data_IF_683369766537
#
_entry.id   IF_683369766537
#
_cell.length_a   1.000
_cell.length_b   1.000
_cell.length_c   1.000
_cell.angle_alpha   90.00
_cell.angle_beta   90.00
_cell.angle_gamma   90.00
#
_symmetry.space_group_name_H-M   'P 1'
#
loop_
_entity.id
_entity.type
_entity.pdbx_description
1 polymer ?
#
# COMPACT_ATOMS: atom_id res chain seq x y z
N UNK A 1 2.06 -19.35 17.53
CA UNK A 1 0.16 -18.54 17.54
C UNK A 1 0.87 -17.39 17.38
N UNK A 2 -0.10 -16.94 16.63
CA UNK A 2 -0.15 -15.06 16.43
C UNK A 2 -0.67 -14.83 18.09
N UNK A 3 0.20 -13.74 18.31
CA UNK A 3 -1.34 -13.04 19.60
C UNK A 3 -2.81 -12.57 19.27
N UNK A 4 -2.66 -12.37 17.72
CA UNK A 4 -4.58 -11.82 17.35
C UNK A 4 -4.37 -12.79 16.21
N UNK A 5 -4.60 -14.25 16.77
CA UNK A 5 -5.43 -15.08 15.97
C UNK A 5 -6.78 -15.13 14.38
N UNK A 6 -7.09 -13.65 15.57
CA UNK A 6 -8.49 -13.55 14.62
C UNK A 6 -7.73 -12.54 13.67
N UNK A 7 -7.07 -11.75 13.39
CA UNK A 7 -5.88 -10.82 12.84
C UNK A 7 -4.96 -11.95 11.54
N UNK A 8 -5.04 -13.06 11.74
CA UNK A 8 -4.04 -13.86 10.91
C UNK A 8 -4.38 -14.17 9.24
N UNK A 9 -6.15 -13.80 8.83
CA UNK A 9 -6.57 -14.14 8.11
C UNK A 9 -7.97 -13.00 7.78
N UNK A 10 -7.95 -12.63 6.42
CA UNK A 10 -9.51 -12.07 6.41
C UNK A 10 -10.95 -12.96 6.46
N UNK A 11 -10.53 -14.48 6.06
CA UNK A 11 -11.35 -15.36 6.29
C UNK A 11 -11.24 -15.18 7.82
N UNK A 12 -10.73 -15.56 8.51
CA UNK A 12 -10.89 -15.64 10.12
C UNK A 12 -11.55 -14.13 11.24
N UNK A 13 -11.38 -13.01 9.94
CA UNK A 13 -11.89 -12.18 10.62
C UNK A 13 -13.03 -11.56 10.41
N UNK A 14 -13.82 -11.93 9.18
CA UNK A 14 -14.90 -11.89 8.53
C UNK A 14 -16.03 -12.57 9.18
N UNK A 15 -15.77 -13.90 10.02
CA UNK A 15 -16.43 -14.62 11.19
C UNK A 15 -16.62 -13.73 12.45
N UNK A 16 -15.94 -12.87 12.48
CA UNK A 16 -16.26 -12.65 13.75
C UNK A 16 -17.80 -11.22 13.46
N UNK A 17 -18.00 -11.09 14.57
CA UNK A 17 -18.99 -9.95 14.94
C UNK A 17 -18.46 -8.86 15.29
N UNK A 18 -19.41 -7.78 15.32
CA UNK A 18 -19.07 -5.99 15.34
C UNK A 18 -18.27 -5.86 16.72
N UNK A 19 -19.20 -6.73 17.85
CA UNK A 19 -18.60 -6.51 18.85
C UNK A 19 -17.06 -7.16 19.05
N UNK A 20 -16.83 -8.05 18.73
CA UNK A 20 -15.83 -8.88 18.93
C UNK A 20 -14.53 -8.15 17.84
N UNK A 21 -15.10 -7.54 17.10
CA UNK A 21 -14.03 -6.64 16.22
C UNK A 21 -13.34 -5.31 17.00
N UNK A 22 -14.52 -4.67 17.47
CA UNK A 22 -14.19 -3.32 18.48
C UNK A 22 -13.23 -4.24 19.39
N UNK A 23 -13.67 -5.12 19.94
CA UNK A 23 -13.04 -5.51 21.01
C UNK A 23 -11.39 -6.38 20.96
N UNK A 24 -11.54 -6.34 19.55
CA UNK A 24 -9.56 -6.68 19.03
C UNK A 24 -8.84 -5.47 18.65
N UNK A 25 -9.60 -4.24 18.32
CA UNK A 25 -8.71 -2.74 17.91
C UNK A 25 -8.82 -2.11 19.37
N UNK A 26 -9.35 -2.21 20.66
CA UNK A 26 -8.80 -1.48 21.56
C UNK A 26 -7.73 -2.59 22.16
N UNK A 27 -7.85 -4.02 22.16
CA UNK A 27 -6.78 -4.79 22.74
C UNK A 27 -5.50 -4.32 21.69
N UNK A 28 -5.36 -4.37 20.34
CA UNK A 28 -4.34 -4.03 19.73
C UNK A 28 -3.61 -2.56 19.95
N UNK A 29 -4.98 -1.75 20.31
CA UNK A 29 -4.51 -0.03 20.60
C UNK A 29 -3.38 -0.23 22.23
N UNK A 30 -3.94 -1.26 22.96
CA UNK A 30 -3.48 -1.71 24.55
C UNK A 30 -2.04 -2.23 24.41
N UNK A 31 -1.75 -2.68 23.09
CA UNK A 31 -0.11 -3.08 22.91
C UNK A 31 0.81 -2.28 22.02
N UNK A 32 0.36 -1.32 21.49
CA UNK A 32 0.75 -0.13 20.76
C UNK A 32 1.41 0.96 22.14
N UNK A 33 1.95 1.58 21.62
CA UNK A 33 2.39 2.93 22.35
C UNK A 33 0.62 3.83 23.40
N UNK A 34 1.06 4.27 24.65
CA UNK A 34 -0.16 5.23 25.15
C UNK A 34 -1.04 6.34 23.97
N UNK A 35 -0.50 6.39 23.15
CA UNK A 35 -0.79 7.80 22.52
C UNK A 35 -2.02 6.79 21.56
N UNK A 36 -1.85 5.80 21.27
CA UNK A 36 -2.65 4.99 20.65
C UNK A 36 -4.23 4.85 21.20
N UNK A 37 -5.47 4.96 20.36
CA UNK A 37 -6.62 5.12 20.98
C UNK A 37 -7.39 4.48 19.95
N UNK A 38 -8.58 3.66 20.17
CA UNK A 38 -9.01 2.62 19.62
C UNK A 38 -10.67 3.16 19.57
N UNK A 39 -11.20 3.28 17.98
CA UNK A 39 -12.12 3.70 17.91
C UNK A 39 -13.48 2.90 17.69
N UNK A 40 -14.32 3.49 18.54
CA UNK A 40 -15.83 2.38 18.34
C UNK A 40 -16.51 1.83 16.81
N UNK A 41 -16.24 3.14 16.07
CA UNK A 41 -16.57 2.76 14.62
C UNK A 41 -15.34 1.63 13.92
N UNK A 42 -16.01 1.01 13.70
CA UNK A 42 -15.26 0.12 12.26
C UNK A 42 -15.44 0.65 11.04
N UNK A 43 -14.29 0.55 10.14
CA UNK A 43 -13.67 1.23 8.89
C UNK A 43 -14.32 0.13 7.78
N UNK A 44 -14.39 0.68 6.52
CA UNK A 44 -14.25 0.33 5.00
C UNK A 44 -15.09 -0.96 5.19
N UNK A 45 -15.24 -1.72 3.90
CA UNK A 45 -16.19 -3.24 3.46
C UNK A 45 -15.74 -4.02 4.52
N UNK A 46 -14.61 -4.19 4.94
CA UNK A 46 -14.66 -5.51 5.92
C UNK A 46 -14.37 -4.81 7.43
N UNK A 47 -14.99 -4.08 7.34
CA UNK A 47 -15.60 -3.36 9.25
C UNK A 47 -14.24 -3.48 9.71
N UNK A 48 -13.31 -3.00 9.42
CA UNK A 48 -11.98 -3.42 10.62
C UNK A 48 -11.71 -2.03 11.64
N UNK A 49 -10.97 -2.52 12.92
CA UNK A 49 -10.72 -1.36 13.64
C UNK A 49 -9.77 -0.63 13.05
N UNK A 50 -10.20 0.86 14.12
CA UNK A 50 -9.13 1.99 13.64
C UNK A 50 -9.05 2.66 14.62
N UNK A 51 -7.84 3.35 14.63
CA UNK A 51 -7.42 3.86 15.42
C UNK A 51 -6.82 5.74 15.22
N UNK A 52 -6.63 6.04 16.68
CA UNK A 52 -6.12 8.03 16.75
C UNK A 52 -4.90 7.62 17.29
N UNK A 53 -4.07 8.95 16.84
CA UNK A 53 -2.75 9.01 18.28
C UNK A 53 -2.79 10.48 18.44
N UNK A 54 -2.06 10.81 19.79
CA UNK A 54 -2.23 11.57 20.11
C UNK A 54 -1.56 12.44 19.24
N UNK A 55 -0.26 12.51 19.11
CA UNK A 55 0.57 13.63 18.36
C UNK A 55 0.31 13.76 16.86
N UNK A 56 -0.94 13.09 16.39
CA UNK A 56 -1.81 13.16 15.07
C UNK A 56 -2.95 13.37 15.06
N UNK A 57 -3.16 14.52 15.68
CA UNK A 57 -4.59 14.62 15.29
C UNK A 57 -5.06 14.78 13.96
N UNK A 58 -6.65 14.00 13.52
CA UNK A 58 -6.77 14.13 12.31
C UNK A 58 -6.32 13.14 11.18
N UNK A 59 -4.98 12.03 11.54
CA UNK A 59 -4.81 10.98 11.20
C UNK A 59 -5.61 9.70 11.11
N UNK A 60 -6.14 9.07 11.13
CA UNK A 60 -6.13 7.58 11.22
C UNK A 60 -5.35 6.91 10.78
N UNK A 61 -5.77 5.84 11.97
CA UNK A 61 -4.67 4.36 11.57
C UNK A 61 -6.04 3.27 11.66
N UNK A 62 -5.54 2.24 10.48
CA UNK A 62 -6.57 0.94 10.39
C UNK A 62 -6.07 -0.14 10.91
N UNK A 63 -6.27 -1.06 11.60
CA UNK A 63 -5.86 -2.46 11.90
C UNK A 63 -6.20 -3.26 10.74
N UNK A 64 -5.22 -3.87 9.83
CA UNK A 64 -5.02 -4.40 8.60
C UNK A 64 -5.49 -6.03 8.84
N UNK A 65 -5.90 -6.84 8.83
CA UNK A 65 -5.72 -8.20 8.85
C UNK A 65 -4.58 -9.22 7.68
N UNK A 66 -4.25 -10.25 8.13
CA UNK A 66 -2.37 -10.43 7.46
C UNK A 66 -3.68 -11.54 6.44
N UNK A 67 -2.47 -12.39 5.66
CA UNK A 67 -3.38 -13.51 4.78
C UNK A 67 -2.11 -14.48 3.71
N UNK A 68 -2.32 -14.92 2.87
CA UNK A 68 -1.93 -14.94 1.53
C UNK A 68 -2.44 -14.74 0.30
N UNK A 69 -1.19 -14.22 -0.37
CA UNK A 69 -1.90 -13.73 -1.92
C UNK A 69 -0.56 -14.22 -2.65
N UNK A 70 -0.80 -14.45 -4.02
CA UNK A 70 0.20 -14.44 -5.03
C UNK A 70 0.51 -12.92 -5.33
N UNK A 71 1.85 -12.47 -4.99
CA UNK A 71 2.36 -10.86 -5.75
C UNK A 71 3.12 -11.29 -6.97
N UNK A 72 3.30 -10.18 -7.59
CA UNK A 72 3.35 -10.05 -8.72
C UNK A 72 2.48 -10.09 -10.16
N UNK A 73 2.45 -10.10 -11.17
CA UNK A 73 1.37 -9.79 -12.17
C UNK A 73 1.49 -11.40 -12.89
N UNK A 74 0.14 -11.47 -12.57
CA UNK A 74 -0.44 -13.38 -12.90
C UNK A 74 -0.74 -13.02 -14.13
N UNK A 75 -0.99 -14.07 -14.78
CA UNK A 75 -2.13 -14.36 -16.12
C UNK A 75 -2.98 -14.17 -16.04
N UNK A 76 -3.28 -14.26 -14.53
CA UNK A 76 -5.43 -14.18 -14.24
C UNK A 76 -5.59 -12.73 -14.23
N UNK A 77 -4.65 -11.73 -14.39
CA UNK A 77 -4.59 -10.35 -14.19
C UNK A 77 -4.72 -9.60 -15.31
N UNK A 78 -3.99 -10.38 -15.93
CA UNK A 78 -3.53 -10.03 -17.97
C UNK A 78 -5.17 -10.42 -18.23
N UNK A 79 -5.69 -11.45 -18.29
CA UNK A 79 -6.93 -12.01 -18.84
C UNK A 79 -8.01 -11.20 -18.24
N UNK A 80 -8.24 -11.01 -16.95
CA UNK A 80 -9.30 -9.85 -16.18
C UNK A 80 -8.66 -8.36 -17.14
N UNK A 81 -7.68 -7.59 -17.17
CA UNK A 81 -7.49 -6.81 -18.19
C UNK A 81 -7.73 -7.02 -19.61
N UNK A 82 -7.91 -7.89 -20.26
CA UNK A 82 -8.06 -8.28 -21.34
C UNK A 82 -9.76 -8.21 -21.31
N UNK A 83 -10.93 -8.39 -20.19
CA UNK A 83 -11.97 -8.24 -20.21
C UNK A 83 -12.24 -6.22 -20.61
N UNK A 84 -11.15 -5.64 -19.99
CA UNK A 84 -11.71 -4.54 -20.45
C UNK A 84 -11.55 -3.42 -21.35
N UNK A 85 -9.94 -4.12 -22.05
CA UNK A 85 -9.53 -3.48 -22.98
C UNK A 85 -8.83 -4.33 -24.11
N UNK A 86 -9.04 -3.46 -24.87
CA UNK A 86 -8.30 -4.28 -26.36
C UNK A 86 -6.93 -4.14 -26.90
N UNK A 87 -5.98 -5.40 -27.21
CA UNK A 87 -4.52 -5.55 -26.98
C UNK A 87 -3.80 -4.76 -27.77
N UNK A 88 -3.81 -3.38 -28.03
CA UNK A 88 -3.40 -3.00 -28.90
C UNK A 88 -1.81 -2.53 -28.96
N UNK A 89 -0.66 -2.33 -29.72
CA UNK A 89 0.46 -2.57 -29.67
C UNK A 89 1.18 -2.14 -27.80
N UNK A 90 0.69 -0.35 -28.38
CA UNK A 90 1.34 -0.34 -26.86
C UNK A 90 0.61 -0.50 -25.55
N UNK A 91 -0.33 -1.48 -25.71
CA UNK A 91 -0.85 -2.05 -24.25
C UNK A 91 0.06 -3.36 -24.20
N UNK A 92 0.47 -4.21 -25.73
CA UNK A 92 1.23 -5.26 -24.92
C UNK A 92 2.73 -4.92 -24.63
N UNK A 93 3.68 -3.68 -25.20
CA UNK A 93 4.68 -3.21 -24.81
C UNK A 93 4.51 -3.03 -23.47
N UNK A 94 3.97 -2.36 -23.02
CA UNK A 94 3.32 -1.85 -21.48
C UNK A 94 3.46 -2.81 -20.93
N UNK A 95 2.53 -4.15 -21.34
CA UNK A 95 2.43 -5.00 -20.12
C UNK A 95 3.78 -6.00 -20.08
N UNK A 96 4.29 -6.19 -21.56
CA UNK A 96 5.49 -6.88 -21.51
C UNK A 96 6.82 -6.52 -20.42
N UNK A 97 6.61 -5.12 -20.50
CA UNK A 97 8.07 -4.40 -19.67
C UNK A 97 7.41 -4.34 -18.79
N UNK A 98 5.91 -4.56 -17.78
CA UNK A 98 5.90 -4.93 -16.38
C UNK A 98 6.30 -6.25 -16.15
N UNK A 99 5.55 -6.98 -16.82
CA UNK A 99 5.98 -8.48 -16.57
C UNK A 99 7.59 -8.74 -16.35
N UNK A 100 8.38 -8.08 -16.90
CA UNK A 100 10.58 -8.36 -16.45
C UNK A 100 10.31 -8.05 -14.80
N UNK A 101 9.66 -6.87 -14.12
CA UNK A 101 10.27 -7.05 -12.99
C UNK A 101 8.85 -7.15 -12.03
N UNK A 102 7.41 -7.79 -12.57
CA UNK A 102 6.78 -8.16 -11.75
C UNK A 102 6.50 -9.53 -11.56
N UNK A 103 7.81 -10.34 -12.15
CA UNK A 103 7.85 -11.77 -12.14
C UNK A 103 8.99 -12.49 -11.93
N UNK A 104 9.22 -13.66 -10.85
CA UNK A 104 8.21 -14.59 -11.15
C UNK A 104 7.11 -14.36 -9.97
N UNK A 105 5.56 -14.64 -10.35
CA UNK A 105 4.89 -14.54 -9.13
C UNK A 105 5.11 -15.49 -8.33
N UNK A 106 4.78 -15.06 -7.19
CA UNK A 106 4.95 -16.32 -5.78
C UNK A 106 4.12 -15.83 -4.51
N UNK A 107 3.95 -16.63 -3.62
CA UNK A 107 3.36 -17.12 -2.74
C UNK A 107 4.17 -15.72 -1.36
N UNK A 108 2.96 -14.58 -0.91
CA UNK A 108 3.70 -14.18 0.12
C UNK A 108 2.65 -14.52 1.14
N UNK A 109 2.97 -14.78 2.50
CA UNK A 109 2.11 -14.40 3.92
C UNK A 109 2.43 -12.90 4.39
N UNK A 110 1.20 -12.55 4.40
CA UNK A 110 1.22 -11.08 5.36
C UNK A 110 0.91 -11.37 6.36
N UNK A 111 1.69 -10.40 7.11
CA UNK A 111 1.31 -10.39 8.84
C UNK A 111 0.41 -9.51 8.93
N UNK A 112 -0.25 -9.77 10.18
CA UNK A 112 -1.33 -8.37 10.47
C UNK A 112 -0.46 -6.93 10.41
N UNK A 113 -1.18 -5.86 10.41
CA UNK A 113 -0.43 -5.01 10.46
C UNK A 113 -1.26 -3.87 10.87
N UNK A 114 -0.71 -2.49 11.35
CA UNK A 114 -1.35 -1.69 11.24
C UNK A 114 -0.86 0.00 10.49
N UNK A 115 -1.88 0.60 9.62
CA UNK A 115 -1.42 2.08 8.62
C UNK A 115 -2.47 2.49 8.66
N UNK A 116 -1.73 3.71 8.39
CA UNK A 116 -2.47 5.21 8.04
C UNK A 116 -3.38 4.94 7.07
N UNK A 117 -4.60 5.45 6.81
CA UNK A 117 -5.78 5.48 6.44
C UNK A 117 -5.66 6.18 4.68
N UNK A 118 -4.44 6.54 4.88
CA UNK A 118 -4.37 7.50 3.71
C UNK A 118 -2.42 8.27 3.53
N UNK A 119 -2.17 8.29 2.77
CA UNK A 119 -1.09 9.22 2.76
C UNK A 119 -1.28 10.40 3.14
N UNK A 120 -0.11 11.01 3.62
CA UNK A 120 0.25 12.60 4.30
C UNK A 120 -0.06 13.29 2.90
N UNK A 121 -0.85 14.37 3.74
CA UNK A 121 -0.62 15.77 2.57
C UNK A 121 0.44 16.47 2.94
N UNK A 122 0.75 17.64 1.83
CA UNK A 122 1.74 18.31 2.25
C UNK A 122 1.34 19.00 3.61
N UNK A 123 0.15 19.46 3.97
CA UNK A 123 0.74 20.43 5.62
C UNK A 123 0.84 19.70 7.11
N UNK A 124 0.63 18.13 6.56
CA UNK A 124 1.20 17.13 7.87
C UNK A 124 2.96 17.26 7.67
N UNK A 125 3.04 16.81 6.42
CA UNK A 125 4.42 16.20 6.21
C UNK A 125 5.55 18.15 6.81
N UNK A 126 4.95 18.60 6.08
CA UNK A 126 5.50 20.31 6.76
C UNK A 126 5.58 20.54 7.89
N UNK A 127 4.58 20.50 8.77
CA UNK A 127 4.27 19.89 10.55
C UNK A 127 5.02 19.19 10.73
N UNK A 128 5.68 17.84 10.42
CA UNK A 128 5.84 16.90 10.75
C UNK A 128 7.20 17.07 10.66
N UNK A 129 8.25 17.60 9.19
CA UNK A 129 9.49 17.55 8.93
C UNK A 129 10.01 19.12 9.49
N UNK A 130 8.90 19.94 10.21
CA UNK A 130 9.51 21.59 10.70
C UNK A 130 10.61 21.75 11.77
N UNK A 131 11.06 20.46 12.56
CA UNK A 131 11.84 20.32 13.13
C UNK A 131 13.40 19.58 12.62
N UNK A 132 13.07 19.36 11.57
CA UNK A 132 14.48 18.80 10.70
C UNK A 132 15.55 19.65 10.13
N UNK A 133 16.77 19.51 10.01
CA UNK A 133 17.48 20.07 9.20
C UNK A 133 17.09 20.87 8.29
N UNK A 134 16.58 20.16 7.58
CA UNK A 134 16.03 20.76 5.58
C UNK A 134 14.74 20.46 5.73
N UNK A 135 13.92 21.08 6.14
CA UNK A 135 12.20 21.14 6.32
C UNK A 135 11.67 20.89 5.36
N UNK A 136 10.30 19.62 4.84
CA UNK A 136 10.02 19.68 3.71
C UNK A 136 8.94 20.20 3.45
N UNK A 137 8.45 20.59 2.51
CA UNK A 137 7.27 21.59 1.38
C UNK A 137 6.68 20.84 1.02
N UNK A 138 6.82 19.66 0.42
CA UNK A 138 6.12 18.86 -0.19
C UNK A 138 5.54 17.41 0.05
N UNK A 139 4.25 17.05 -0.08
CA UNK A 139 3.71 15.47 0.39
C UNK A 139 4.27 14.72 -0.99
N UNK A 140 4.86 14.83 -1.91
CA UNK A 140 5.71 13.92 -2.79
C UNK A 140 6.99 14.15 -2.40
N UNK A 141 8.24 13.47 -1.81
CA UNK A 141 9.13 13.21 -1.22
C UNK A 141 10.08 12.42 -1.51
N UNK A 142 11.37 12.79 -1.65
CA UNK A 142 12.23 11.37 -1.85
C UNK A 142 12.01 10.45 -0.73
N UNK A 143 12.17 9.05 -1.17
CA UNK A 143 12.22 8.23 -0.24
C UNK A 143 13.41 8.17 1.31
N UNK A 144 14.18 8.37 0.64
CA UNK A 144 15.38 9.25 1.75
C UNK A 144 15.21 10.15 2.90
N UNK A 145 13.87 11.07 2.67
CA UNK A 145 13.52 11.64 3.02
C UNK A 145 12.01 11.33 3.72
N UNK A 146 11.39 10.69 3.03
CA UNK A 146 10.23 10.23 3.53
C UNK A 146 11.01 8.34 4.58
N UNK A 147 11.66 8.15 4.30
CA UNK A 147 12.49 7.16 5.59
C UNK A 147 13.05 7.60 6.80
N UNK A 148 13.55 8.97 6.15
CA UNK A 148 14.43 9.84 8.20
C UNK A 148 13.03 10.25 8.48
N UNK A 149 11.86 10.89 8.48
CA UNK A 149 10.77 11.08 8.76
C UNK A 149 9.99 10.07 9.64
N UNK A 150 9.83 9.29 9.03
CA UNK A 150 9.03 8.12 9.29
C UNK A 150 9.17 7.19 10.17
N UNK A 151 11.04 7.01 10.66
CA UNK A 151 11.99 6.92 11.58
C UNK A 151 12.14 7.89 12.91
N UNK A 152 12.13 9.23 12.36
CA UNK A 152 11.79 10.20 13.86
C UNK A 152 10.40 10.13 14.32
N UNK A 153 9.42 9.71 13.35
CA UNK A 153 8.40 9.72 14.41
C UNK A 153 7.91 8.21 15.36
N UNK A 154 9.55 6.78 15.32
CA UNK A 154 8.86 5.32 15.72
C UNK A 154 8.35 4.64 14.71
N UNK A 155 8.15 5.59 13.51
CA UNK A 155 6.98 4.92 12.73
C UNK A 155 7.79 3.99 11.67
N UNK A 156 7.60 3.22 10.19
CA UNK A 156 7.98 2.25 9.18
C UNK A 156 7.46 2.78 7.91
N UNK A 157 7.96 2.56 6.75
CA UNK A 157 7.51 2.53 5.20
C UNK A 157 6.55 1.42 5.51
N UNK A 158 5.29 1.29 4.96
CA UNK A 158 5.32 -0.03 4.33
C UNK A 158 6.19 -1.03 3.46
N UNK A 159 6.15 -1.77 3.74
CA UNK A 159 6.86 -2.80 2.76
C UNK A 159 5.85 -3.05 1.36
N UNK A 160 6.72 -3.28 0.10
CA UNK A 160 6.00 -3.75 -1.13
C UNK A 160 4.87 -4.50 -1.18
N UNK A 161 5.18 -5.63 -0.59
CA UNK A 161 4.21 -6.78 -0.13
C UNK A 161 2.62 -6.14 0.52
N UNK A 162 2.81 -5.54 1.39
CA UNK A 162 1.98 -4.84 2.39
C UNK A 162 0.87 -3.91 1.23
N UNK A 163 1.78 -3.15 0.69
CA UNK A 163 1.31 -2.47 -0.11
C UNK A 163 0.19 -2.86 -1.39
N UNK A 164 0.75 -4.45 -2.14
CA UNK A 164 -0.29 -5.15 -3.02
C UNK A 164 -0.61 -5.71 -2.25
N UNK A 165 -1.06 -6.05 -1.40
CA UNK A 165 -1.93 -6.46 -0.04
C UNK A 165 -3.23 -5.74 -0.21
N UNK A 166 -2.68 -4.68 0.02
CA UNK A 166 -3.84 -3.52 0.60
C UNK A 166 -4.62 -3.15 -0.87
N UNK A 167 -3.95 -3.15 -1.91
CA UNK A 167 -4.14 -2.91 -3.23
C UNK A 167 -5.30 -3.97 -3.89
N UNK A 168 -4.43 -5.23 -3.68
CA UNK A 168 -5.57 -6.74 -4.28
C UNK A 168 -6.49 -6.51 -3.28
N UNK A 169 -7.27 -6.06 -2.53
CA UNK A 169 -8.28 -6.17 -1.45
C UNK A 169 -8.09 -7.46 -1.24
N UNK A 170 -7.48 -7.76 -0.15
CA UNK A 170 -6.63 -9.02 0.36
C UNK A 170 -6.53 -10.61 -0.46
N UNK A 171 -5.58 -10.05 -1.77
CA UNK A 171 -5.52 -10.87 -3.26
C UNK A 171 -6.73 -11.29 -3.91
N UNK A 172 -7.99 -10.34 -3.99
CA UNK A 172 -8.78 -10.53 -4.77
C UNK A 172 -9.44 -9.87 -6.06
N UNK A 173 -8.39 -8.51 -6.32
CA UNK A 173 -8.27 -8.29 -7.17
C UNK A 173 -7.25 -7.92 -7.77
N UNK A 174 -7.51 -8.06 -9.64
CA UNK A 174 -6.33 -7.45 -10.26
C UNK A 174 -5.65 -5.79 -10.27
N UNK A 175 -6.72 -5.63 -10.19
CA UNK A 175 -6.69 -3.68 -9.94
C UNK A 175 -6.68 -2.99 -8.58
N UNK A 176 -6.09 -2.05 -8.32
CA UNK A 176 -5.88 -1.26 -6.92
C UNK A 176 -7.37 -0.94 -6.77
N UNK A 177 -8.06 -1.35 -5.62
CA UNK A 177 -9.12 -1.02 -5.29
C UNK A 177 -9.94 -1.60 -6.00
N UNK A 178 -9.97 -2.87 -7.01
CA UNK A 178 -11.05 -2.79 -7.57
C UNK A 178 -11.66 -2.00 -9.09
N UNK A 179 -10.66 -1.21 -9.00
CA UNK A 179 -11.21 -0.25 -10.20
C UNK A 179 -11.41 -0.62 -11.31
N UNK A 180 -10.99 -1.58 -12.31
CA UNK A 180 -11.32 -2.17 -13.25
C UNK A 180 -12.36 -2.25 -13.92
N UNK A 181 -13.35 -2.76 -13.22
CA UNK A 181 -14.70 -2.91 -13.57
C UNK A 181 -15.27 -1.63 -13.39
N UNK A 182 -14.72 -0.15 -13.42
CA UNK A 182 -15.23 1.12 -13.51
C UNK A 182 -14.41 1.97 -14.72
N UNK A 183 -13.89 1.17 -15.07
CA UNK A 183 -13.44 1.79 -15.69
C UNK A 183 -13.90 2.43 -17.32
N UNK A 184 -14.80 1.55 -18.12
CA UNK A 184 -15.46 1.93 -18.71
C UNK A 184 -16.93 2.39 -18.52
N UNK A 185 -17.36 2.93 -17.22
CA UNK A 185 -19.39 2.50 -16.81
C UNK A 185 -19.22 4.16 -16.20
N UNK A 186 -18.12 4.52 -15.46
CA UNK A 186 -18.51 5.69 -14.96
C UNK A 186 -16.70 5.78 -14.36
N UNK A 187 -16.35 7.59 -14.88
CA UNK A 187 -14.96 8.09 -14.61
C UNK A 187 -14.83 8.61 -13.03
N UNK A 188 -14.77 7.52 -12.26
CA UNK A 188 -14.68 7.43 -10.35
C UNK A 188 -14.02 6.04 -10.44
N UNK A 189 -12.62 6.37 -10.54
CA UNK A 189 -11.97 5.09 -9.86
C UNK A 189 -12.50 4.85 -8.44
N UNK A 190 -12.42 3.90 -7.48
CA UNK A 190 -12.29 4.07 -6.20
C UNK A 190 -11.64 4.93 -5.32
N UNK A 191 -11.85 5.63 -4.59
CA UNK A 191 -11.33 6.31 -3.54
C UNK A 191 -10.55 5.15 -2.34
N UNK A 192 -11.46 4.24 -2.08
CA UNK A 192 -10.70 3.62 -0.72
C UNK A 192 -11.15 1.98 -1.33
N UNK A 193 -10.31 1.17 -0.91
CA UNK A 193 -10.10 -0.57 -0.57
C UNK A 193 -11.24 -0.86 0.32
N UNK A 194 -11.25 -1.87 0.16
CA UNK A 194 -12.16 -2.60 1.13
C UNK A 194 -11.95 -2.98 2.75
N UNK A 195 -10.52 -2.50 2.83
CA UNK A 195 -9.95 -2.07 4.16
C UNK A 195 -10.56 -0.77 4.49
N UNK A 196 -10.94 0.00 3.82
CA UNK A 196 -10.71 1.54 3.81
C UNK A 196 -9.76 2.12 3.91
N UNK A 197 -8.55 1.62 3.37
CA UNK A 197 -7.52 2.48 3.19
C UNK A 197 -7.51 3.09 1.81
N UNK A 198 -7.05 4.45 1.55
CA UNK A 198 -7.34 5.20 0.89
C UNK A 198 -5.80 5.71 -0.07
N UNK A 199 -6.19 6.32 -1.63
CA UNK A 199 -4.96 6.58 -1.55
C UNK A 199 -3.52 5.85 -2.54
N UNK A 200 -4.16 4.55 -2.20
CA UNK A 200 -3.23 3.37 -2.95
C UNK A 200 -2.98 3.86 -4.39
N UNK A 201 -3.45 4.84 -4.98
CA UNK A 201 -3.56 4.57 -6.55
C UNK A 201 -2.68 6.04 -6.98
N UNK A 202 -2.09 7.08 -6.07
CA UNK A 202 -1.42 8.01 -5.87
C UNK A 202 0.55 7.88 -6.51
N UNK A 203 0.46 6.67 -6.04
CA UNK A 203 2.39 6.51 -5.97
C UNK A 203 2.83 6.62 -4.78
N UNK A 204 3.38 5.32 -3.67
CA UNK A 204 3.84 5.27 -2.58
C UNK A 204 4.65 4.78 -2.15
N UNK A 205 5.60 5.46 -1.49
CA UNK A 205 7.22 4.63 -1.20
C UNK A 205 6.97 3.37 -0.40
N UNK A 206 7.58 2.41 -0.96
CA UNK A 206 7.82 1.16 0.16
C UNK A 206 9.31 1.11 0.92
N UNK A 207 9.29 0.35 1.87
CA UNK A 207 10.50 -0.16 2.78
C UNK A 207 11.48 -0.56 1.92
N UNK A 208 11.10 -1.27 0.87
CA UNK A 208 12.01 -2.10 -0.11
C UNK A 208 12.75 -1.22 -0.97
N UNK A 209 14.10 -2.15 -1.21
CA UNK A 209 14.89 -1.94 -2.00
C UNK A 209 14.42 -2.43 -3.55
N UNK A 210 14.93 -1.40 -4.77
CA UNK A 210 14.65 -2.20 -6.10
C UNK A 210 15.41 -3.32 -6.32
N UNK A 211 14.25 -4.17 -7.17
CA UNK A 211 15.06 -5.62 -7.65
C UNK A 211 14.21 -5.22 -9.14
N UNK A 212 15.23 -5.99 -9.62
CA UNK A 212 14.49 -5.65 -11.18
C UNK A 212 13.56 -7.07 -11.65
N UNK A 213 13.53 -8.15 -10.76
CA UNK A 213 12.62 -9.06 -10.71
C UNK A 213 12.12 -9.93 -9.50
N UNK A 214 11.14 -10.60 -9.30
CA UNK A 214 11.23 -11.17 -8.10
C UNK A 214 11.64 -12.73 -7.74
N UNK A 215 12.88 -12.98 -8.19
CA UNK A 215 13.54 -13.88 -8.31
C UNK A 215 14.10 -13.83 -6.64
N UNK A 216 14.09 -14.51 -5.90
CA UNK A 216 14.61 -14.72 -4.68
C UNK A 216 13.69 -13.70 -3.48
N UNK A 217 12.62 -13.13 -4.24
CA UNK A 217 11.96 -12.62 -3.32
C UNK A 217 11.48 -13.03 -2.28
N UNK A 218 11.28 -12.09 -0.69
CA UNK A 218 11.14 -13.15 0.50
C UNK A 218 9.82 -13.78 0.72
N UNK A 219 9.22 -14.57 0.78
CA UNK A 219 7.33 -15.74 0.68
C UNK A 219 6.99 -14.81 1.76
N UNK A 220 7.29 -13.57 2.74
CA UNK A 220 6.55 -13.01 3.94
C UNK A 220 6.72 -11.27 3.55
N UNK A 221 5.64 -10.92 4.04
CA UNK A 221 5.64 -9.07 4.28
C UNK A 221 6.59 -8.55 4.61
N UNK A 222 7.87 -9.09 4.88
CA UNK A 222 9.42 -8.32 5.63
C UNK A 222 9.63 -7.58 4.16
N UNK A 223 10.15 -6.57 4.74
CA UNK A 223 10.93 -5.57 3.53
C UNK A 223 11.95 -6.62 2.58
N UNK A 224 12.64 -6.15 1.31
CA UNK A 224 13.63 -6.65 0.11
C UNK A 224 14.61 -5.82 0.41
N UNK A 225 15.50 -5.83 1.40
CA UNK A 225 16.27 -4.90 1.36
C UNK A 225 18.11 -5.94 1.06
N UNK A 226 18.49 -5.08 0.19
CA UNK A 226 19.92 -4.93 -0.42
C UNK A 226 21.21 -4.24 -0.41
N UNK A 227 20.15 -2.87 0.10
CA UNK A 227 21.43 -1.45 -0.06
C UNK A 227 21.15 -0.69 -1.28
N UNK A 228 20.15 -1.08 -2.44
CA UNK A 228 19.84 -0.55 -3.31
C UNK A 228 19.27 0.80 -3.13
N UNK A 229 19.94 2.13 -3.65
CA UNK A 229 19.22 3.65 -3.15
C UNK A 229 18.16 3.72 -3.79
N UNK A 230 17.75 3.42 -5.09
CA UNK A 230 16.81 3.68 -6.08
C UNK A 230 15.01 3.37 -5.18
N UNK A 231 15.09 2.25 -4.51
CA UNK A 231 13.28 1.28 -3.90
C UNK A 231 12.75 1.64 -4.99
N UNK A 232 11.44 1.22 -4.55
CA UNK A 232 10.48 0.68 -5.16
C UNK A 232 9.23 1.48 -4.70
N UNK A 233 8.14 1.70 -5.28
CA UNK A 233 7.26 2.56 -5.42
C UNK A 233 5.55 1.76 -5.54
N UNK A 234 4.62 1.68 -5.58
CA UNK A 234 3.30 1.23 -6.01
C UNK A 234 2.32 2.21 -6.44
N UNK A 235 1.39 2.01 -7.15
CA UNK A 235 0.30 2.83 -7.48
C UNK A 235 0.69 3.82 -8.97
N UNK A 236 1.02 5.01 -8.92
CA UNK A 236 0.95 5.88 -9.73
C UNK A 236 -0.11 5.70 -10.96
N UNK A 237 -1.57 5.68 -11.16
CA UNK A 237 -2.09 5.66 -11.78
C UNK A 237 -2.32 6.97 -12.63
N UNK A 238 -2.20 7.09 -13.46
CA UNK A 238 -2.86 8.22 -14.69
C UNK A 238 -3.28 9.03 -15.04
N UNK A 239 -4.04 9.98 -14.42
CA UNK A 239 -5.25 10.24 -14.25
C UNK A 239 -5.07 11.66 -15.98
N UNK A 240 -5.36 11.05 -17.11
CA UNK A 240 -5.50 11.80 -18.50
C UNK A 240 -6.90 12.40 -18.46
N UNK A 241 -6.82 13.36 -19.07
CA UNK A 241 -8.02 13.97 -19.50
C UNK A 241 -8.90 13.05 -20.48
N UNK A 242 -8.59 12.41 -20.78
CA UNK A 242 -8.87 11.47 -22.09
C UNK A 242 -8.06 9.89 -21.06
N UNK A 243 -9.71 9.21 -20.73
CA UNK A 243 -9.13 7.62 -20.41
C UNK A 243 -8.58 6.45 -21.52
N UNK A 244 -7.12 6.22 -21.31
CA UNK A 244 -6.78 5.31 -22.64
C UNK A 244 -6.76 4.05 -22.00
N UNK A 245 -6.45 3.17 -22.67
CA UNK A 245 -6.05 1.97 -22.50
C UNK A 245 -4.97 1.89 -21.56
N UNK A 246 -4.04 2.97 -22.08
CA UNK A 246 -2.41 2.35 -21.24
C UNK A 246 -2.87 2.71 -19.54
N UNK A 247 -3.73 3.63 -19.22
CA UNK A 247 -4.06 4.24 -18.07
C UNK A 247 -4.39 3.30 -17.10
N UNK A 248 -5.33 2.09 -17.83
CA UNK A 248 -5.65 0.79 -16.83
C UNK A 248 -4.68 -0.11 -16.68
N UNK A 249 -3.58 -0.30 -17.38
CA UNK A 249 -2.74 -0.99 -17.21
C UNK A 249 -1.74 -1.05 -15.87
N UNK A 250 -1.35 0.85 -15.52
CA UNK A 250 -1.15 1.27 -14.60
C UNK A 250 -2.17 1.64 -13.01
N UNK A 251 -3.54 0.59 -13.69
CA UNK A 251 -4.09 0.62 -12.34
C UNK A 251 -3.84 -1.13 -11.80
N UNK A 252 -3.27 -1.44 -12.41
CA UNK A 252 -3.12 -2.84 -12.12
C UNK A 252 -2.20 -2.92 -10.79
N UNK A 253 -2.96 -3.68 -9.64
CA UNK A 253 -2.26 -3.82 -8.02
C UNK A 253 -0.92 -4.27 -8.03
N UNK A 254 -0.30 -5.03 -9.24
CA UNK A 254 0.77 -5.97 -8.88
C UNK A 254 2.31 -4.70 -9.66
N UNK A 255 1.14 -3.62 -10.32
CA UNK A 255 2.25 -2.39 -10.96
C UNK A 255 3.29 -1.79 -9.86
N UNK A 256 4.40 -1.69 -9.94
CA UNK A 256 4.99 -1.43 -9.53
C UNK A 256 6.28 -0.30 -10.43
N UNK A 257 7.18 0.72 -9.53
CA UNK A 257 8.11 1.35 -10.93
C UNK A 257 9.06 1.30 -9.69
N UNK A 258 9.95 1.70 -9.82
CA UNK A 258 12.02 2.13 -9.36
C UNK A 258 12.34 4.03 -9.38
N UNK A 259 12.32 4.09 -7.93
CA UNK A 259 13.23 5.21 -7.79
C UNK A 259 14.11 5.97 -9.04
N UNK A 260 14.43 7.17 -9.16
CA UNK A 260 15.75 7.11 -10.06
C UNK A 260 16.73 7.39 -9.07
N UNK A 261 18.10 6.99 -9.62
CA UNK A 261 19.29 6.86 -9.22
C UNK A 261 19.98 8.06 -8.75
N UNK A 262 20.18 7.91 -7.62
CA UNK A 262 20.67 9.37 -6.89
C UNK A 262 21.81 10.30 -8.14
N UNK A 263 22.03 9.72 -9.05
CA UNK A 263 22.86 10.02 -10.42
C UNK A 263 21.67 10.91 -11.88
N UNK A 264 20.59 10.22 -11.66
CA UNK A 264 19.40 10.86 -12.36
C UNK A 264 19.26 12.33 -12.28
N UNK A 265 19.11 13.39 -12.99
CA UNK A 265 19.28 14.50 -13.36
C UNK A 265 18.24 14.98 -12.44
N UNK A 266 16.59 13.95 -12.46
CA UNK A 266 15.47 14.07 -11.26
C UNK A 266 15.27 13.23 -10.35
N UNK A 267 15.14 13.32 -9.28
CA UNK A 267 14.37 12.68 -8.34
C UNK A 267 13.32 12.07 -8.68
N UNK A 268 12.81 10.95 -8.13
CA UNK A 268 11.53 10.69 -8.13
C UNK A 268 10.96 11.08 -6.99
N UNK A 269 9.64 11.65 -6.58
CA UNK A 269 9.11 12.53 -5.54
C UNK A 269 7.84 11.36 -5.48
N UNK A 270 7.63 10.72 -4.48
CA UNK A 270 6.07 10.20 -4.13
C UNK A 270 5.85 9.86 -3.20
N UNK A 271 4.50 9.69 -2.39
CA UNK A 271 3.70 9.55 -1.34
C UNK A 271 4.61 8.70 -0.18
N UNK A 272 3.85 9.17 0.82
CA UNK A 272 3.92 8.35 1.69
C UNK A 272 3.21 8.07 3.25
N UNK A 273 3.01 6.41 3.42
CA UNK A 273 1.74 6.53 5.00
C UNK A 273 2.56 6.19 5.69
N UNK A 274 2.11 6.70 7.18
CA UNK A 274 3.07 5.64 8.53
C UNK A 274 2.18 4.44 8.96
N UNK A 275 3.15 4.27 9.39
CA UNK A 275 2.95 2.61 10.33
C UNK A 275 4.12 2.67 11.44
N UNK A 276 3.28 1.76 12.40
CA UNK A 276 3.87 1.57 13.68
C UNK A 276 4.87 0.68 13.13
N UNK A 277 6.21 0.69 13.74
CA UNK A 277 6.83 -0.10 14.02
C UNK A 277 7.07 -1.15 14.80
N UNK A 278 5.90 -2.06 15.16
CA UNK A 278 5.13 -3.29 15.75
C UNK A 278 4.49 -3.88 14.90
N UNK A 279 5.22 -4.89 14.73
CA UNK A 279 4.85 -6.21 13.63
C UNK A 279 3.60 -6.64 14.86
N UNK A 280 2.03 -7.09 14.46
CA UNK A 280 1.52 -7.71 15.33
C UNK A 280 1.28 -9.06 15.25
N UNK A 281 2.59 -9.75 14.65
CA UNK A 281 2.69 -11.01 15.63
C UNK A 281 2.64 -11.57 16.44
#
# INVERSE_FOLDING_TARGET
>A
MSRWPALDSVEAWRALEDATRVAVGRAVAATLDERFAAHEELVGMERLPSLSHADWPGLRFIIVPGGQFVMGLADSDIEELSEYIDWTRDVRLTVEAMLRFTRPEHRVVVAPFVTAERALNRTEVERLSAGFKSPLHTDEVERSAASELVKAMGMRLPSEAELEWMARDAGRSAFVCNGGRFWYGKRAWPEEGVFGVRDLHVGEWAADDWHPSYEGAPSTSAPWMDGNPCGVFRGELPYGVDQNPLELCYGLAAHRNRGALPQDRHSDHAFFTLRPSLDLL
#
